data_IF_518488879372
#
_entry.id   IF_518488879372
#
_cell.length_a   1.000
_cell.length_b   1.000
_cell.length_c   1.000
_cell.angle_alpha   90.00
_cell.angle_beta   90.00
_cell.angle_gamma   90.00
#
_symmetry.space_group_name_H-M   'P 1'
#
loop_
_entity.id
_entity.type
_entity.pdbx_description
1 polymer ?
#
# COMPACT_ATOMS: atom_id res chain seq x y z
N UNK A 1 0.91 -18.77 2.52
CA UNK A 1 0.36 -17.50 3.09
C UNK A 1 1.35 -16.56 2.35
N UNK A 2 1.04 -15.54 1.84
CA UNK A 2 1.73 -14.71 0.87
C UNK A 2 1.44 -12.96 1.78
N UNK A 3 2.57 -12.38 2.19
CA UNK A 3 2.33 -10.80 2.38
C UNK A 3 0.95 -10.47 1.67
N UNK A 4 1.24 -10.67 -0.10
CA UNK A 4 0.31 -10.19 -0.77
C UNK A 4 -1.41 -10.87 -0.32
N UNK A 5 -1.31 -11.78 0.64
CA UNK A 5 -2.81 -11.98 0.64
C UNK A 5 -3.62 -10.92 1.86
N UNK A 6 -2.79 -10.37 2.38
CA UNK A 6 -3.35 -8.72 2.91
C UNK A 6 -4.02 -8.28 1.73
N UNK A 7 -3.93 -7.91 0.75
CA UNK A 7 -4.37 -6.96 0.02
C UNK A 7 -5.50 -7.97 -1.28
N UNK A 8 -6.58 -6.75 -0.68
CA UNK A 8 -8.00 -6.97 -1.41
C UNK A 8 -8.28 -6.30 -2.86
N UNK A 9 -8.85 -6.55 -3.34
CA UNK A 9 -9.35 -5.52 -4.47
C UNK A 9 -10.96 -6.06 -4.31
N UNK A 10 -12.08 -4.91 -4.19
CA UNK A 10 -13.18 -4.98 -3.92
C UNK A 10 -14.04 -3.43 -4.45
N UNK A 11 -14.61 -3.94 -5.85
CA UNK A 11 -15.17 -3.15 -6.53
C UNK A 11 -16.31 -1.73 -5.69
N UNK A 12 -16.35 -2.85 -4.57
CA UNK A 12 -18.09 -2.13 -3.61
C UNK A 12 -17.24 -1.06 -2.69
N UNK A 13 -15.70 -1.60 -1.98
CA UNK A 13 -15.14 -0.86 -0.92
C UNK A 13 -14.38 0.48 -1.03
N UNK A 14 -13.44 -0.13 -2.27
CA UNK A 14 -12.23 1.29 -2.71
C UNK A 14 -11.95 1.70 -4.52
N UNK A 15 -13.36 1.08 -4.92
CA UNK A 15 -13.73 1.70 -6.17
C UNK A 15 -12.36 0.80 -7.34
N UNK A 16 -12.40 -0.48 -7.18
CA UNK A 16 -11.85 -1.24 -7.76
C UNK A 16 -10.24 -1.04 -7.65
N UNK A 17 -9.86 -0.18 -6.43
CA UNK A 17 -8.57 -0.19 -5.73
C UNK A 17 -8.19 -1.44 -4.86
N UNK A 18 -6.90 -1.44 -5.06
CA UNK A 18 -6.17 -2.70 -4.06
C UNK A 18 -6.62 -2.32 -2.65
N UNK A 19 -6.89 -2.80 -1.67
CA UNK A 19 -7.11 -2.08 -0.39
C UNK A 19 -6.79 -3.40 0.47
N UNK A 20 -6.37 -3.02 1.85
CA UNK A 20 -5.57 -3.72 2.91
C UNK A 20 -6.58 -4.35 3.83
N UNK A 21 -6.77 -5.58 3.55
CA UNK A 21 -7.51 -6.74 4.21
C UNK A 21 -9.07 -6.66 4.19
N UNK A 22 -9.80 -5.91 3.01
CA UNK A 22 -11.19 -5.63 3.34
C UNK A 22 -11.34 -4.25 4.04
N UNK A 23 -10.48 -3.33 4.14
CA UNK A 23 -10.50 -2.58 4.80
C UNK A 23 -10.51 -1.12 3.99
N UNK A 24 -10.97 0.04 4.28
CA UNK A 24 -11.05 0.93 3.32
C UNK A 24 -9.98 1.69 3.25
N UNK A 25 -9.07 1.60 3.49
CA UNK A 25 -7.50 1.85 3.28
C UNK A 25 -7.07 1.46 2.02
N UNK A 26 -7.14 2.41 0.62
CA UNK A 26 -6.43 1.89 -0.34
C UNK A 26 -5.11 1.86 -0.22
N UNK A 27 -4.26 1.30 -0.70
CA UNK A 27 -2.67 0.98 -0.47
C UNK A 27 -2.40 2.33 -1.19
N UNK A 28 -2.74 2.84 -2.02
CA UNK A 28 -1.88 3.99 -3.07
C UNK A 28 -1.87 4.97 -1.31
N UNK A 29 -2.98 5.11 -0.79
CA UNK A 29 -3.28 6.09 0.40
C UNK A 29 -1.89 5.81 1.69
N UNK A 30 -1.50 4.94 1.97
CA UNK A 30 -0.91 4.66 2.92
C UNK A 30 0.48 5.03 2.06
N UNK A 31 0.91 4.65 0.73
CA UNK A 31 1.86 4.94 -0.03
C UNK A 31 1.90 6.87 0.10
N UNK A 32 0.90 7.25 -0.28
CA UNK A 32 0.97 8.69 0.21
C UNK A 32 1.16 9.52 1.50
N UNK A 33 0.51 8.50 2.60
CA UNK A 33 0.87 8.73 3.76
C UNK A 33 2.55 8.98 4.27
N UNK A 34 3.06 7.74 3.60
CA UNK A 34 4.48 7.82 3.50
C UNK A 34 5.64 8.60 2.73
N UNK A 35 5.27 9.04 1.34
CA UNK A 35 5.51 9.73 0.68
C UNK A 35 5.81 11.17 1.23
N UNK A 36 4.97 11.78 2.42
CA UNK A 36 4.33 12.85 2.82
C UNK A 36 6.00 13.07 3.84
N UNK A 37 6.37 12.12 4.23
CA UNK A 37 6.89 12.28 5.07
C UNK A 37 6.71 11.34 6.61
N UNK A 38 5.43 10.55 6.85
CA UNK A 38 4.84 10.49 7.96
C UNK A 38 5.55 8.95 8.01
N UNK A 39 6.18 8.47 9.65
CA UNK A 39 7.02 7.19 9.78
C UNK A 39 5.57 6.67 10.10
N UNK A 40 6.53 5.07 10.03
CA UNK A 40 5.70 3.57 10.22
C UNK A 40 4.64 3.92 11.08
N UNK A 41 5.40 4.08 12.27
CA UNK A 41 4.80 4.00 13.72
C UNK A 41 3.91 5.87 14.09
N UNK A 42 3.97 6.74 12.57
CA UNK A 42 3.18 7.71 13.48
C UNK A 42 1.71 7.57 11.88
N UNK A 43 1.99 6.35 11.19
CA UNK A 43 0.50 5.89 10.54
C UNK A 43 0.04 4.81 11.35
N UNK A 44 0.59 3.89 11.83
CA UNK A 44 -0.02 2.89 13.29
C UNK A 44 -0.76 3.90 14.37
N UNK A 45 -0.14 4.78 14.82
CA UNK A 45 -0.98 5.35 15.50
C UNK A 45 -2.24 6.32 15.21
N UNK A 46 -2.12 6.56 14.05
CA UNK A 46 -3.41 7.72 13.40
C UNK A 46 -4.30 6.49 13.11
N UNK A 47 -4.00 5.14 12.06
CA UNK A 47 -5.00 4.53 11.92
C UNK A 47 -4.69 2.63 12.69
N UNK A 48 -5.85 2.86 13.70
CA UNK A 48 -5.56 1.64 14.71
C UNK A 48 -5.94 0.36 13.97
N UNK A 49 -6.61 0.41 12.59
CA UNK A 49 -6.78 -1.02 12.34
C UNK A 49 -5.60 -1.52 11.36
N UNK A 50 -4.60 -0.37 11.09
CA UNK A 50 -3.56 -1.05 10.35
C UNK A 50 -2.46 -1.96 11.27
N UNK A 51 -1.84 -2.83 10.69
CA UNK A 51 -0.31 -3.45 10.80
C UNK A 51 0.41 -3.29 10.40
N UNK A 52 1.77 -3.46 11.16
CA UNK A 52 3.12 -3.02 10.35
C UNK A 52 3.27 -3.93 9.25
N UNK A 53 2.52 -4.73 9.25
CA UNK A 53 2.57 -5.60 7.36
C UNK A 53 1.84 -5.38 6.85
N UNK A 54 0.52 -4.59 7.11
CA UNK A 54 -0.02 -4.37 6.10
C UNK A 54 0.83 -2.83 5.41
N UNK A 55 1.86 -2.27 6.13
CA UNK A 55 2.66 -1.41 5.49
C UNK A 55 3.43 -1.51 4.62
N UNK A 56 3.98 -3.09 5.08
CA UNK A 56 5.37 -3.46 4.15
C UNK A 56 4.50 -3.80 3.11
N UNK A 57 3.30 -4.96 3.27
CA UNK A 57 2.50 -5.20 1.70
C UNK A 57 2.33 -4.05 1.13
N UNK A 58 2.16 -2.58 1.52
CA UNK A 58 1.37 -2.13 0.47
C UNK A 58 3.14 -1.28 -0.06
N UNK A 59 3.92 -1.38 0.46
CA UNK A 59 5.42 -1.39 -0.24
C UNK A 59 5.93 -2.45 -1.01
N UNK A 60 5.55 -3.18 -0.82
CA UNK A 60 5.91 -4.66 -1.79
C UNK A 60 4.93 -4.63 -2.75
N UNK A 61 3.58 -4.17 -2.54
CA UNK A 61 2.74 -4.26 -3.49
C UNK A 61 3.36 -2.86 -4.75
N UNK A 62 4.09 -1.59 -4.10
CA UNK A 62 4.17 -1.09 -5.14
C UNK A 62 5.40 -1.20 -5.51
N UNK A 63 6.44 -1.79 -5.26
CA UNK A 63 7.87 -2.19 -6.00
C UNK A 63 7.18 -3.60 -7.32
N UNK A 64 6.22 -4.17 -6.80
CA UNK A 64 5.66 -5.30 -7.70
C UNK A 64 5.17 -4.78 -8.59
N UNK A 65 4.43 -3.33 -8.55
CA UNK A 65 3.61 -2.91 -9.84
C UNK A 65 5.04 -1.88 -10.82
N UNK A 66 5.91 -1.13 -9.98
CA UNK A 66 7.12 -0.67 -10.73
C UNK A 66 8.09 -1.85 -11.11
N UNK A 67 8.00 -3.15 -11.37
CA UNK A 67 9.06 -4.01 -11.76
C UNK A 67 8.36 -4.53 -13.43
N UNK A 68 8.81 -3.96 -13.79
CA UNK A 68 8.63 -3.69 -15.32
C UNK A 68 9.52 -4.48 -15.86
N UNK A 69 9.38 -5.12 -17.07
CA UNK A 69 10.46 -5.36 -17.97
C UNK A 69 11.44 -4.31 -18.95
N UNK A 70 11.13 -3.19 -18.70
CA UNK A 70 12.09 -2.25 -19.30
C UNK A 70 11.48 -1.08 -18.06
N UNK A 71 12.95 -0.47 -17.35
CA UNK A 71 12.87 0.57 -16.46
C UNK A 71 13.69 1.53 -17.28
N UNK A 72 12.75 2.89 -17.12
CA UNK A 72 13.79 3.76 -18.19
C UNK A 72 13.67 4.87 -16.55
N UNK A 73 15.19 4.96 -17.07
CA UNK A 73 15.52 6.06 -15.65
C UNK A 73 15.22 7.49 -16.06
N UNK A 74 14.71 7.77 -14.55
CA UNK A 74 14.33 9.28 -14.45
C UNK A 74 15.34 10.31 -14.58
N UNK A 75 14.53 11.02 -15.47
CA UNK A 75 15.55 12.36 -15.24
C UNK A 75 15.37 13.24 -14.04
N UNK A 76 16.94 13.10 -13.70
CA UNK A 76 17.10 14.15 -12.22
C UNK A 76 16.89 15.55 -12.40
#
# INVERSE_FOLDING_TARGET
VTLFDRITINPELCHDKPCIRGLRYPVETILELLSSGMTEAEILADYEDLEQDDIRVALAYAARLVQVKRIEPIAA
#
